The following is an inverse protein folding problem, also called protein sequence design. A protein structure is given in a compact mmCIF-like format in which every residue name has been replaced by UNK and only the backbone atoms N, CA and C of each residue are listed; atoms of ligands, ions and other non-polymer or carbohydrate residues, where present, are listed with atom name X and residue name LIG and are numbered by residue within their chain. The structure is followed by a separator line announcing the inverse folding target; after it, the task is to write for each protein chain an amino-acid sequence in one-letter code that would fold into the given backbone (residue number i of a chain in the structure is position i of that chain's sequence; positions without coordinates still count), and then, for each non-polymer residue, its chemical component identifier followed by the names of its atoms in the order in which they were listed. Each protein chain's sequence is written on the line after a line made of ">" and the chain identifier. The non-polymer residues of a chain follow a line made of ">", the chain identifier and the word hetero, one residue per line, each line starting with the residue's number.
data_IF_539302253632
#
_entry.id   IF_539302253632
#
_cell.length_a   1.000
_cell.length_b   1.000
_cell.length_c   1.000
_cell.angle_alpha   90.00
_cell.angle_beta   90.00
_cell.angle_gamma   90.00
#
_symmetry.space_group_name_H-M   'P 1'
#
loop_
_entity.id
_entity.type
_entity.pdbx_description
1 polymer ?
#
# COMPACT_ATOMS: atom_id res chain seq x y z
N UNK A 1 -37.24 94.05 -9.38
CA UNK A 1 -37.27 92.21 -8.39
C UNK A 1 -36.89 91.29 -9.08
N UNK A 2 -36.59 91.40 -10.72
CA UNK A 2 -35.59 90.19 -11.71
C UNK A 2 -35.00 89.83 -11.51
N UNK A 3 -33.89 91.08 -11.20
CA UNK A 3 -32.19 90.40 -10.84
C UNK A 3 -32.01 89.04 -10.03
N UNK A 4 -32.60 88.85 -9.05
CA UNK A 4 -32.28 87.99 -7.92
C UNK A 4 -33.02 86.16 -8.20
N UNK A 5 -33.34 86.32 -8.84
CA UNK A 5 -34.13 85.20 -9.72
C UNK A 5 -32.90 84.39 -10.52
N UNK A 6 -32.23 84.94 -11.60
CA UNK A 6 -31.59 84.53 -12.34
C UNK A 6 -29.55 83.92 -11.47
N UNK A 7 -29.42 84.24 -10.31
CA UNK A 7 -28.53 83.92 -9.46
C UNK A 7 -27.97 82.58 -9.57
N UNK A 8 -29.32 82.34 -8.67
CA UNK A 8 -28.94 81.17 -8.16
C UNK A 8 -29.57 79.97 -9.55
N UNK A 9 -30.01 80.29 -10.77
CA UNK A 9 -30.28 79.49 -11.76
C UNK A 9 -28.83 79.51 -12.52
N UNK A 10 -28.20 80.19 -12.42
CA UNK A 10 -27.06 80.43 -13.06
C UNK A 10 -25.76 79.84 -12.36
N UNK A 11 -25.75 79.58 -11.12
CA UNK A 11 -25.32 78.89 -10.37
C UNK A 11 -25.29 77.80 -10.35
N UNK A 12 -26.29 77.12 -10.37
CA UNK A 12 -26.82 75.46 -10.57
C UNK A 12 -26.59 75.17 -11.83
N UNK A 13 -26.10 75.90 -13.16
CA UNK A 13 -26.42 75.59 -14.15
C UNK A 13 -24.74 75.71 -14.28
N UNK A 14 -23.89 76.15 -14.08
CA UNK A 14 -22.38 76.29 -13.47
C UNK A 14 -22.32 75.15 -13.16
N UNK A 15 -22.70 74.49 -11.85
CA UNK A 15 -22.17 73.45 -11.01
C UNK A 15 -22.44 72.56 -11.92
N UNK A 16 -23.48 71.86 -12.40
CA UNK A 16 -23.96 71.05 -13.39
C UNK A 16 -23.09 71.04 -14.13
N UNK A 17 -22.27 71.98 -15.40
CA UNK A 17 -21.37 71.72 -15.65
C UNK A 17 -20.15 71.08 -15.18
N UNK A 18 -19.68 71.53 -14.13
CA UNK A 18 -18.55 71.20 -13.61
C UNK A 18 -18.79 69.61 -12.43
N UNK A 19 -19.92 69.48 -12.68
CA UNK A 19 -20.32 68.14 -12.26
C UNK A 19 -20.22 67.01 -13.34
N UNK A 20 -20.61 67.24 -14.47
CA UNK A 20 -20.42 66.65 -15.86
C UNK A 20 -19.10 66.70 -16.46
N UNK A 21 -17.98 67.58 -16.00
CA UNK A 21 -16.67 67.25 -16.35
C UNK A 21 -16.10 66.52 -15.53
N UNK A 22 -16.32 66.36 -13.97
CA UNK A 22 -15.72 65.61 -13.27
C UNK A 22 -16.09 64.22 -13.06
N UNK A 23 -17.41 64.10 -13.50
CA UNK A 23 -17.86 62.36 -13.64
C UNK A 23 -17.35 61.61 -14.88
N UNK A 24 -16.43 62.86 -16.06
CA UNK A 24 -16.16 62.21 -16.91
C UNK A 24 -14.26 61.68 -16.60
N UNK A 25 -13.82 61.59 -15.69
CA UNK A 25 -12.53 61.36 -15.00
C UNK A 25 -12.32 59.74 -14.63
N UNK A 26 -13.47 59.03 -14.62
CA UNK A 26 -13.24 57.57 -14.45
C UNK A 26 -13.55 56.41 -15.32
N UNK A 27 -13.72 57.01 -16.37
CA UNK A 27 -12.69 55.67 -17.56
C UNK A 27 -11.93 54.93 -17.23
N UNK A 28 -12.06 53.80 -16.95
CA UNK A 28 -10.82 53.33 -16.49
C UNK A 28 -10.75 52.58 -18.04
N UNK A 29 -9.80 52.43 -18.80
CA UNK A 29 -9.06 52.02 -19.63
C UNK A 29 -9.34 50.78 -19.58
N UNK A 30 -9.72 49.69 -20.70
CA UNK A 30 -9.63 48.49 -20.27
C UNK A 30 -8.77 48.11 -21.36
N UNK A 31 -7.82 47.89 -20.34
CA UNK A 31 -6.42 46.77 -21.06
C UNK A 31 -7.06 45.51 -22.13
N UNK A 32 -6.33 45.40 -23.18
CA UNK A 32 -6.69 44.33 -23.92
C UNK A 32 -6.66 43.07 -23.03
N UNK A 33 -6.69 41.95 -23.35
CA UNK A 33 -6.50 40.71 -23.08
C UNK A 33 -4.67 40.56 -23.12
N UNK A 34 -4.05 40.23 -22.97
CA UNK A 34 -2.62 39.70 -22.52
C UNK A 34 -1.72 40.71 -22.97
N UNK A 35 -2.06 42.51 -22.59
CA UNK A 35 -1.08 43.46 -22.61
C UNK A 35 -1.48 43.32 -20.88
N UNK A 36 -0.18 44.62 -20.61
CA UNK A 36 -0.03 44.76 -19.24
C UNK A 36 0.35 46.73 -19.07
N UNK A 37 0.62 47.12 -18.29
CA UNK A 37 1.25 48.60 -18.33
C UNK A 37 2.27 48.22 -17.41
N UNK A 38 3.11 48.88 -17.96
CA UNK A 38 4.58 49.16 -17.47
C UNK A 38 5.10 50.60 -17.19
N UNK A 39 5.97 50.35 -16.21
CA UNK A 39 5.99 52.76 -15.84
C UNK A 39 7.43 52.38 -16.15
N UNK A 40 7.94 53.44 -16.92
CA UNK A 40 9.68 53.44 -17.37
C UNK A 40 9.33 54.88 -17.24
N UNK A 41 10.18 55.64 -15.71
CA UNK A 41 10.40 56.78 -15.41
C UNK A 41 8.44 57.44 -14.81
N UNK A 42 8.78 58.73 -15.86
CA UNK A 42 7.49 58.88 -15.76
C UNK A 42 6.48 58.82 -17.02
N UNK A 43 6.59 57.66 -17.93
CA UNK A 43 5.68 57.70 -18.56
C UNK A 43 5.43 55.93 -18.54
N UNK A 44 3.87 55.79 -19.20
CA UNK A 44 3.66 54.60 -18.69
C UNK A 44 3.40 53.52 -20.20
N UNK A 45 4.15 52.56 -20.62
CA UNK A 45 4.01 51.73 -21.84
C UNK A 45 2.73 50.49 -21.71
N UNK A 46 1.91 50.43 -23.06
CA UNK A 46 1.32 49.28 -22.73
C UNK A 46 2.18 48.24 -23.91
N UNK A 47 2.40 47.28 -23.10
CA UNK A 47 3.36 46.13 -23.83
C UNK A 47 2.20 44.70 -23.44
N UNK A 48 2.82 43.95 -23.93
CA UNK A 48 2.61 42.39 -23.89
C UNK A 48 2.88 41.62 -22.61
N UNK A 49 1.91 40.77 -22.03
CA UNK A 49 2.18 40.36 -21.02
C UNK A 49 3.55 39.89 -20.13
N UNK A 50 4.44 39.59 -19.48
CA UNK A 50 5.45 39.64 -19.18
C UNK A 50 6.97 39.66 -20.35
N UNK A 51 6.52 41.69 -20.56
CA UNK A 51 8.11 42.11 -21.17
C UNK A 51 8.94 42.27 -20.44
N UNK A 52 10.26 41.85 -20.83
CA UNK A 52 11.09 42.22 -20.06
C UNK A 52 11.94 43.77 -20.16
N UNK A 53 12.42 44.54 -19.06
CA UNK A 53 12.89 45.57 -19.34
C UNK A 53 14.06 45.62 -19.14
N UNK A 54 14.88 45.83 -20.29
CA UNK A 54 16.58 45.68 -20.51
C UNK A 54 17.29 47.03 -20.12
N UNK A 55 18.32 46.96 -19.58
CA UNK A 55 19.00 48.38 -18.75
C UNK A 55 20.16 48.66 -19.78
N UNK A 56 19.88 49.43 -20.42
CA UNK A 56 21.03 50.29 -21.26
C UNK A 56 21.41 51.56 -20.93
N UNK A 57 23.03 51.31 -20.13
CA UNK A 57 23.39 52.30 -19.37
C UNK A 57 22.68 53.14 -18.43
N UNK A 58 22.29 54.34 -18.22
CA UNK A 58 21.28 55.35 -17.98
C UNK A 58 19.75 54.93 -18.10
N UNK A 59 19.80 54.29 -19.26
CA UNK A 59 18.13 54.17 -19.60
C UNK A 59 17.24 52.95 -19.98
N UNK A 60 16.20 52.76 -19.09
CA UNK A 60 15.55 51.23 -19.04
C UNK A 60 14.56 51.46 -20.51
N UNK A 61 15.22 50.80 -21.09
CA UNK A 61 13.96 50.17 -22.51
C UNK A 61 13.46 49.01 -22.55
N UNK A 62 12.23 48.64 -22.77
CA UNK A 62 11.62 47.85 -23.11
C UNK A 62 11.98 46.64 -23.69
N UNK A 63 12.15 45.62 -23.69
CA UNK A 63 11.95 44.48 -24.84
C UNK A 63 11.57 44.34 -26.27
N UNK A 64 12.15 44.19 -27.10
CA UNK A 64 11.72 44.69 -28.68
C UNK A 64 10.73 43.70 -28.91
N UNK A 65 9.56 44.20 -29.61
CA UNK A 65 8.35 42.82 -29.97
C UNK A 65 9.41 41.78 -30.87
N UNK A 66 10.11 41.82 -31.36
CA UNK A 66 10.64 40.66 -31.98
C UNK A 66 11.78 40.03 -30.90
N UNK A 67 12.23 40.52 -30.06
CA UNK A 67 12.96 39.61 -28.64
C UNK A 67 11.87 38.94 -27.86
N UNK A 68 10.68 39.97 -27.76
CA UNK A 68 9.75 39.35 -26.81
C UNK A 68 9.05 37.97 -27.09
N UNK A 69 9.24 38.21 -28.75
CA UNK A 69 8.32 37.22 -29.55
C UNK A 69 9.10 36.00 -29.58
N UNK A 70 10.42 35.86 -29.96
CA UNK A 70 11.40 35.36 -30.20
C UNK A 70 12.00 34.16 -29.08
N UNK A 71 11.69 35.14 -27.48
CA UNK A 71 12.00 34.39 -26.41
C UNK A 71 10.62 33.78 -25.98
N UNK A 72 9.61 34.15 -26.02
CA UNK A 72 8.17 33.63 -25.86
C UNK A 72 7.74 31.75 -26.84
N UNK A 73 8.14 31.95 -28.02
CA UNK A 73 8.14 31.12 -28.90
C UNK A 73 9.60 30.14 -28.01
N UNK A 74 10.33 30.21 -27.86
CA UNK A 74 11.74 29.83 -27.30
C UNK A 74 10.75 28.89 -25.79
N UNK A 75 10.56 29.73 -25.24
CA UNK A 75 9.72 29.27 -23.57
C UNK A 75 9.02 28.30 -23.87
N UNK A 76 7.79 28.17 -25.39
CA UNK A 76 7.10 27.24 -25.26
C UNK A 76 7.67 26.18 -26.16
N UNK A 77 8.58 26.01 -27.05
CA UNK A 77 9.45 25.16 -27.22
C UNK A 77 9.69 24.30 -26.34
N UNK A 78 10.62 24.46 -25.50
CA UNK A 78 11.03 24.11 -24.09
C UNK A 78 9.71 23.62 -23.30
N UNK A 79 8.90 24.11 -22.84
CA UNK A 79 7.92 23.71 -22.42
C UNK A 79 6.93 22.44 -22.82
N UNK A 80 7.22 22.33 -24.70
CA UNK A 80 6.92 21.33 -25.81
C UNK A 80 6.92 20.24 -25.46
N UNK A 81 8.75 20.33 -25.05
CA UNK A 81 9.72 19.17 -25.23
C UNK A 81 9.89 18.83 -23.60
N UNK A 82 9.67 19.78 -22.80
CA UNK A 82 9.73 18.94 -21.10
C UNK A 82 8.10 18.06 -21.23
N UNK A 83 6.90 18.54 -21.46
CA UNK A 83 6.10 18.10 -21.60
C UNK A 83 5.77 16.79 -22.34
N UNK A 84 6.45 16.39 -23.59
CA UNK A 84 6.83 15.26 -24.48
C UNK A 84 7.66 14.20 -23.55
N UNK A 85 9.12 14.76 -22.86
CA UNK A 85 9.40 14.13 -21.88
C UNK A 85 8.17 13.63 -20.68
N UNK A 86 7.80 14.26 -20.24
CA UNK A 86 6.53 13.80 -18.90
C UNK A 86 5.93 13.10 -19.58
N UNK A 87 5.25 12.99 -20.88
CA UNK A 87 4.61 12.02 -21.54
C UNK A 87 5.16 10.32 -21.75
N UNK A 88 6.03 10.80 -22.71
CA UNK A 88 7.18 9.45 -22.46
C UNK A 88 7.37 8.77 -20.80
N UNK A 89 7.65 9.69 -20.07
CA UNK A 89 7.84 8.87 -19.04
C UNK A 89 6.55 8.55 -17.98
N UNK A 90 5.28 8.98 -18.49
CA UNK A 90 4.27 8.23 -18.19
C UNK A 90 3.93 7.30 -18.58
N UNK A 91 4.01 7.24 -20.22
CA UNK A 91 3.60 5.96 -20.51
C UNK A 91 4.32 4.84 -20.40
N UNK A 92 5.83 5.13 -20.61
CA UNK A 92 6.62 4.02 -19.56
C UNK A 92 6.32 3.68 -18.16
N UNK A 93 5.38 4.33 -17.51
CA UNK A 93 5.20 3.87 -15.95
C UNK A 93 4.05 3.08 -16.05
N UNK A 94 2.80 3.35 -17.25
CA UNK A 94 1.71 2.73 -16.91
C UNK A 94 1.97 1.65 -17.77
N UNK A 95 3.16 1.75 -19.12
CA UNK A 95 2.97 0.25 -19.46
C UNK A 95 3.98 -0.95 -18.12
N UNK A 96 4.84 -0.12 -17.65
CA UNK A 96 5.11 -0.68 -16.32
C UNK A 96 4.32 -1.31 -15.00
N UNK A 97 3.30 -0.83 -14.74
CA UNK A 97 2.07 -1.15 -14.26
C UNK A 97 1.87 -2.11 -14.56
N UNK A 98 2.27 -3.46 -13.65
CA UNK A 98 2.06 -4.95 -13.90
C UNK A 98 0.80 -4.59 -14.68
N UNK A 99 1.13 -5.53 -15.92
CA UNK A 99 -0.05 -5.61 -16.79
C UNK A 99 -1.19 -7.04 -16.27
N UNK A 100 -2.09 -6.88 -16.70
CA UNK A 100 -3.28 -7.86 -16.12
C UNK A 100 -2.55 -9.39 -16.12
N UNK A 101 -1.79 -9.88 -17.08
CA UNK A 101 -1.46 -10.53 -17.49
C UNK A 101 -0.18 -10.87 -16.09
N UNK A 102 0.37 -10.45 -16.04
CA UNK A 102 1.62 -10.78 -15.08
C UNK A 102 0.46 -10.67 -13.90
N UNK A 103 -0.63 -10.85 -12.92
CA UNK A 103 -1.42 -10.60 -12.31
C UNK A 103 -2.34 -11.99 -12.19
N UNK A 104 -2.23 -11.79 -13.41
CA UNK A 104 -2.91 -13.51 -14.02
C UNK A 104 -2.31 -14.63 -14.02
N UNK A 105 -0.82 -14.71 -14.10
CA UNK A 105 0.05 -15.64 -14.14
C UNK A 105 0.38 -15.74 -12.83
N UNK A 106 1.07 -14.89 -12.03
CA UNK A 106 1.21 -15.17 -10.68
C UNK A 106 -0.26 -15.77 -9.79
N UNK A 107 -1.58 -14.94 -10.21
CA UNK A 107 -2.75 -16.03 -9.62
C UNK A 107 -2.44 -17.21 -10.10
N UNK A 108 -2.73 -17.52 -11.52
CA UNK A 108 -2.60 -18.91 -11.92
C UNK A 108 -1.31 -20.05 -10.94
N UNK A 109 -0.07 -19.09 -10.65
CA UNK A 109 0.80 -20.10 -10.39
C UNK A 109 0.43 -20.38 -8.87
N UNK A 110 0.10 -18.99 -8.08
CA UNK A 110 -0.39 -19.54 -6.70
C UNK A 110 -1.84 -21.00 -6.32
N UNK A 111 -2.49 -20.58 -7.43
CA UNK A 111 -3.86 -21.55 -7.51
C UNK A 111 -3.32 -23.02 -7.72
N UNK A 112 -2.67 -23.57 -8.47
CA UNK A 112 -1.85 -24.20 -9.17
C UNK A 112 -0.96 -24.91 -7.78
N UNK A 113 0.05 -24.63 -7.28
CA UNK A 113 0.47 -24.56 -5.98
C UNK A 113 -0.72 -25.30 -4.35
N UNK A 114 -1.55 -24.38 -4.52
CA UNK A 114 -2.55 -23.89 -3.50
C UNK A 114 -3.14 -25.89 -3.54
N UNK A 115 -3.25 -26.10 -5.07
CA UNK A 115 -4.23 -27.47 -5.29
C UNK A 115 -3.04 -28.64 -5.36
N UNK A 116 -1.72 -28.54 -5.69
CA UNK A 116 -0.85 -29.37 -5.42
C UNK A 116 -0.80 -29.74 -3.60
N UNK A 117 -0.88 -28.85 -2.91
CA UNK A 117 -1.13 -28.17 -1.43
C UNK A 117 -2.07 -29.39 -0.93
N UNK A 118 -3.20 -29.36 -1.60
CA UNK A 118 -4.51 -29.80 -1.10
C UNK A 118 -4.89 -31.50 -1.35
N UNK A 119 -4.02 -31.58 -2.46
CA UNK A 119 -3.93 -33.07 -2.79
C UNK A 119 -3.11 -33.59 -1.89
N UNK A 120 -2.00 -33.32 -1.84
CA UNK A 120 -1.45 -34.10 -0.66
C UNK A 120 -1.79 -34.41 0.70
N UNK A 121 -1.95 -33.08 1.09
CA UNK A 121 -2.93 -32.93 2.47
C UNK A 121 -3.73 -34.10 2.80
N UNK A 122 -4.87 -34.22 1.44
CA UNK A 122 -5.82 -35.15 1.47
C UNK A 122 -5.26 -36.84 1.38
N UNK A 123 -4.08 -36.62 0.45
CA UNK A 123 -3.36 -38.43 0.14
C UNK A 123 -2.90 -38.71 1.80
N UNK A 124 -2.36 -38.06 2.34
CA UNK A 124 -1.67 -38.07 4.21
C UNK A 124 -3.30 -38.06 4.92
N UNK A 125 -4.08 -37.32 4.77
CA UNK A 125 -5.01 -37.88 6.05
C UNK A 125 -5.60 -39.19 5.74
N UNK A 126 -5.72 -39.77 4.35
CA UNK A 126 -6.06 -40.76 3.54
C UNK A 126 -5.13 -42.01 4.45
N UNK A 127 -3.84 -41.88 4.44
CA UNK A 127 -3.11 -42.54 5.02
C UNK A 127 -3.01 -42.75 6.57
N UNK A 128 -3.31 -41.52 6.86
CA UNK A 128 -3.42 -41.99 8.27
C UNK A 128 -4.76 -42.54 8.93
N UNK A 129 -6.05 -41.92 8.24
CA UNK A 129 -7.11 -42.96 8.74
C UNK A 129 -6.70 -44.78 8.66
N UNK A 130 -6.34 -44.74 7.05
CA UNK A 130 -5.46 -45.97 7.19
C UNK A 130 -5.47 -46.90 8.30
N UNK A 131 -3.96 -46.15 8.41
CA UNK A 131 -3.02 -46.84 9.70
C UNK A 131 -3.79 -46.77 10.71
N UNK A 132 -4.75 -45.74 11.35
CA UNK A 132 -5.43 -45.78 12.50
C UNK A 132 -6.65 -46.89 12.43
N UNK A 133 -7.67 -47.33 11.20
CA UNK A 133 -7.92 -48.00 11.22
C UNK A 133 -7.04 -49.93 11.14
N UNK A 134 -6.44 -49.61 10.76
CA UNK A 134 -5.34 -51.12 11.18
C UNK A 134 -5.61 -51.06 12.20
N UNK A 135 -4.21 -50.43 12.89
CA UNK A 135 -3.93 -50.29 14.06
C UNK A 135 -4.73 -50.43 15.33
N UNK A 136 -6.17 -49.98 15.22
CA UNK A 136 -7.46 -49.93 16.48
C UNK A 136 -8.41 -51.44 15.61
N UNK A 137 -7.96 -52.03 14.91
CA UNK A 137 -8.99 -53.33 14.82
C UNK A 137 -8.85 -54.36 16.03
N UNK A 138 -10.04 -54.73 16.14
CA UNK A 138 -10.50 -55.34 17.86
C UNK A 138 -9.64 -56.83 17.82
N UNK A 139 -9.04 -57.54 16.46
CA UNK A 139 -8.19 -58.16 15.94
C UNK A 139 -7.02 -58.32 16.52
N UNK A 140 -6.25 -56.71 16.29
CA UNK A 140 -4.70 -56.54 16.96
C UNK A 140 -4.77 -56.43 18.24
N UNK A 141 -5.80 -55.62 18.43
CA UNK A 141 -5.76 -56.06 20.06
C UNK A 141 -6.23 -57.18 20.73
N UNK A 142 -6.80 -58.07 20.48
CA UNK A 142 -6.98 -59.44 20.58
C UNK A 142 -5.99 -60.37 20.32
N UNK A 143 -4.93 -60.12 19.19
CA UNK A 143 -3.65 -60.81 19.04
C UNK A 143 -2.50 -60.27 20.19
N UNK A 144 -2.73 -58.96 20.12
CA UNK A 144 -2.01 -59.00 21.93
C UNK A 144 -1.93 -59.05 22.85
N UNK A 145 -3.41 -58.53 23.16
CA UNK A 145 -3.98 -59.59 24.40
C UNK A 145 -3.60 -61.17 24.71
N UNK A 146 -3.77 -61.77 23.71
CA UNK A 146 -3.57 -62.95 23.49
C UNK A 146 -2.02 -63.27 23.96
N UNK A 147 -1.37 -63.02 23.15
CA UNK A 147 0.46 -62.98 23.65
C UNK A 147 1.01 -62.52 25.23
N UNK A 148 -0.12 -61.43 25.65
CA UNK A 148 0.47 -61.10 26.83
C UNK A 148 -0.30 -62.26 27.93
N UNK A 149 -1.53 -62.56 27.40
CA UNK A 149 -2.03 -63.74 28.40
C UNK A 149 -1.33 -65.09 28.26
N UNK A 150 -1.08 -65.32 27.26
CA UNK A 150 -0.04 -66.73 27.10
C UNK A 150 1.16 -66.60 27.91
N UNK A 151 2.04 -65.29 28.00
CA UNK A 151 3.47 -64.93 28.92
C UNK A 151 3.02 -65.51 30.16
N UNK A 152 1.68 -64.61 30.53
CA UNK A 152 1.54 -64.47 32.39
C UNK A 152 1.37 -65.83 32.33
N UNK A 153 0.40 -66.68 31.51
CA UNK A 153 0.46 -68.16 32.03
C UNK A 153 1.70 -69.05 32.27
N UNK A 154 2.73 -68.33 31.10
CA UNK A 154 4.17 -69.27 31.12
C UNK A 154 4.92 -68.89 32.68
N UNK A 155 4.98 -67.78 32.56
CA UNK A 155 5.51 -67.28 34.25
C UNK A 155 4.29 -67.55 35.63
N UNK A 156 3.53 -67.78 35.51
CA UNK A 156 2.64 -68.08 36.97
C UNK A 156 3.01 -70.09 36.76
N UNK A 157 3.23 -70.71 35.80
CA UNK A 157 3.96 -71.82 35.28
C UNK A 157 4.95 -72.65 36.28
N UNK A 158 6.11 -70.96 36.02
CA UNK A 158 7.21 -71.06 35.89
C UNK A 158 7.29 -71.31 37.71
N UNK A 159 6.50 -70.13 38.18
CA UNK A 159 6.94 -70.20 39.45
C UNK A 159 5.86 -71.11 40.59
N UNK A 160 4.92 -71.96 40.06
CA UNK A 160 4.49 -72.50 40.63
C UNK A 160 5.58 -73.69 40.47
N UNK A 161 6.39 -73.95 39.73
CA UNK A 161 7.10 -75.23 39.65
C UNK A 161 8.56 -74.52 40.94
N UNK A 162 8.82 -73.37 40.96
CA UNK A 162 9.81 -72.96 41.48
C UNK A 162 9.47 -73.03 43.42
N UNK A 163 7.85 -72.73 43.41
CA UNK A 163 7.52 -73.18 44.83
C UNK A 163 7.47 -74.23 45.36
N UNK A 164 7.29 -75.45 44.28
CA UNK A 164 7.35 -76.53 44.48
C UNK A 164 8.70 -77.40 45.17
N UNK A 165 9.53 -76.58 44.18
CA UNK A 165 11.31 -76.83 44.46
C UNK A 165 11.81 -76.66 45.81
N UNK A 166 11.10 -75.13 46.29
CA UNK A 166 11.52 -74.70 47.54
C UNK A 166 10.59 -75.41 48.58
N UNK A 167 9.61 -75.97 48.83
CA UNK A 167 8.99 -76.44 49.63
C UNK A 167 9.67 -78.53 49.81
N UNK A 168 10.12 -79.01 48.40
CA UNK A 168 11.17 -79.35 48.66
C UNK A 168 12.60 -79.18 49.36
N UNK A 169 13.14 -77.94 49.46
CA UNK A 169 14.46 -77.86 50.29
C UNK A 169 13.94 -77.60 51.47
N UNK A 170 12.54 -76.72 51.86
CA UNK A 170 12.60 -76.15 53.21
C UNK A 170 11.97 -77.47 54.21
N UNK A 171 11.35 -78.22 53.57
CA UNK A 171 10.99 -79.79 54.35
C UNK A 171 11.91 -80.56 55.07
N UNK A 172 12.95 -80.35 54.03
CA UNK A 172 14.05 -81.37 54.79
C UNK A 172 15.02 -80.55 55.82
N UNK A 173 14.68 -79.71 55.66
CA UNK A 173 15.85 -78.22 56.64
C UNK A 173 14.99 -78.42 57.88
N UNK A 174 13.37 -78.38 58.02
CA UNK A 174 13.23 -77.93 59.51
C UNK A 174 13.24 -79.54 59.95
N UNK A 175 13.32 -80.90 59.39
CA UNK A 175 13.44 -81.88 60.25
C UNK A 175 14.66 -82.00 60.58
N UNK A 176 15.73 -81.45 60.56
CA UNK A 176 17.35 -81.09 61.14
C UNK A 176 17.73 -80.28 62.13
N UNK A 177 16.43 -79.33 62.22
CA UNK A 177 16.94 -78.01 62.87
C UNK A 177 16.06 -78.55 64.45
N UNK A 178 15.19 -79.10 64.36
CA UNK A 178 14.56 -79.39 65.55
C UNK A 178 15.48 -80.14 67.02
N UNK A 179 15.92 -79.01 67.91
CA UNK A 179 17.02 -79.36 68.94
C UNK A 179 16.40 -80.40 69.64
N UNK A 180 17.26 -81.58 69.57
CA UNK A 180 17.24 -83.10 70.91
C UNK A 180 17.21 -82.35 72.02
N UNK A 181 16.35 -82.34 72.70
CA UNK A 181 16.06 -82.08 74.01
C UNK A 181 16.45 -83.27 74.79
N UNK A 182 17.75 -83.72 75.29
CA UNK A 182 17.59 -85.11 76.24
C UNK A 182 17.16 -84.21 77.80
N UNK A 183 16.88 -85.18 78.29
CA UNK A 183 16.48 -84.92 79.82
C UNK A 183 17.86 -84.58 80.41
#
# INVERSE_FOLDING_TARGET
>A
MIRKIYFPLILVFVFSILFIIFAKADEKEELPAGMEIIKIGNIEYVVPKGTQINKQGSAAIPESLSEYVARRFSDIEEYFAKTDQEIKQLKKRVGQTITSQDLDGRIAKNLSQIEEHFSRTDQEINQLKKGLADAVTLENLYQYMAERFSGIEEQFAEINRELEQLKKVVNPTQVELLPQTKK
#
